data_IF_948255837759
#
_entry.id   IF_948255837759
#
_cell.length_a   1.000
_cell.length_b   1.000
_cell.length_c   1.000
_cell.angle_alpha   90.00
_cell.angle_beta   90.00
_cell.angle_gamma   90.00
#
_symmetry.space_group_name_H-M   'P 1'
#
loop_
_entity.id
_entity.type
_entity.pdbx_description
1 polymer ?
#
# COMPACT_ATOMS: atom_id res chain seq x y z
N UNK A 1 -34.63 -37.60 44.79
CA UNK A 1 -34.33 -38.81 44.89
C UNK A 1 -33.41 -39.62 43.34
N UNK A 2 -31.82 -39.67 44.35
CA UNK A 2 -30.91 -40.66 43.06
C UNK A 2 -30.65 -40.88 44.46
N UNK A 3 -30.68 -42.85 44.31
CA UNK A 3 -30.29 -43.63 44.93
C UNK A 3 -29.40 -44.49 43.69
N UNK A 4 -27.72 -44.75 44.23
CA UNK A 4 -27.25 -45.36 43.29
C UNK A 4 -25.34 -45.13 43.71
N UNK A 5 -24.87 -46.18 44.61
CA UNK A 5 -23.46 -45.82 44.93
C UNK A 5 -22.42 -46.84 44.30
N UNK A 6 -21.32 -46.23 44.06
CA UNK A 6 -19.98 -46.83 44.37
C UNK A 6 -19.76 -48.08 42.90
N UNK A 7 -18.23 -48.43 42.58
CA UNK A 7 -17.25 -47.11 42.49
C UNK A 7 -15.81 -47.75 41.14
N UNK A 8 -15.43 -46.95 40.33
CA UNK A 8 -14.48 -47.06 40.13
C UNK A 8 -13.28 -45.95 39.57
N UNK A 9 -12.30 -46.22 39.40
CA UNK A 9 -11.17 -44.85 39.71
C UNK A 9 -11.07 -44.41 38.02
N UNK A 10 -12.04 -43.31 37.60
CA UNK A 10 -11.49 -42.68 36.73
C UNK A 10 -9.98 -42.31 36.72
N UNK A 11 -8.64 -42.25 35.73
CA UNK A 11 -7.41 -41.30 36.10
C UNK A 11 -7.90 -39.77 36.11
N UNK A 12 -7.43 -38.92 36.52
CA UNK A 12 -7.70 -37.68 36.78
C UNK A 12 -6.56 -37.41 35.47
N UNK A 13 -6.94 -37.57 34.15
CA UNK A 13 -6.11 -36.47 33.31
C UNK A 13 -6.38 -35.42 33.65
N UNK A 14 -5.16 -34.77 34.57
CA UNK A 14 -4.70 -33.52 34.29
C UNK A 14 -5.48 -32.71 33.36
N UNK A 15 -6.16 -31.86 33.36
CA UNK A 15 -6.32 -31.14 32.09
C UNK A 15 -4.20 -30.29 31.76
N UNK A 16 -3.78 -31.16 30.28
CA UNK A 16 -2.74 -30.52 30.25
C UNK A 16 -3.09 -28.82 29.82
N UNK A 17 -2.29 -28.10 30.99
CA UNK A 17 -2.28 -26.88 31.16
C UNK A 17 -1.33 -26.66 29.31
N UNK A 18 -2.80 -26.28 28.39
CA UNK A 18 -2.33 -25.55 27.10
C UNK A 18 -1.72 -24.15 27.67
N UNK A 19 -0.44 -24.12 27.56
CA UNK A 19 0.26 -23.32 27.54
C UNK A 19 -0.59 -22.05 26.55
N UNK A 20 -1.22 -20.85 27.72
CA UNK A 20 -1.13 -19.77 27.21
C UNK A 20 -0.29 -19.08 26.86
N UNK A 21 0.26 -19.26 25.82
CA UNK A 21 1.05 -18.35 24.73
C UNK A 21 0.11 -16.98 25.03
N UNK A 22 -0.07 -16.38 26.41
CA UNK A 22 -0.14 -14.53 26.18
C UNK A 22 0.65 -14.17 25.34
N UNK A 23 0.36 -14.29 23.83
CA UNK A 23 1.00 -13.38 22.84
C UNK A 23 0.97 -11.93 23.77
N UNK A 24 2.09 -11.47 24.11
CA UNK A 24 2.01 -10.06 24.85
C UNK A 24 1.47 -9.27 23.57
N UNK A 25 0.18 -8.71 23.53
CA UNK A 25 -0.13 -7.58 22.80
C UNK A 25 0.32 -6.66 22.61
N UNK A 26 1.43 -6.34 21.81
CA UNK A 26 2.23 -5.39 21.56
C UNK A 26 1.25 -4.54 21.18
N UNK A 27 1.10 -3.71 21.34
CA UNK A 27 0.44 -2.73 20.60
C UNK A 27 1.06 -1.72 19.97
N UNK A 28 0.95 -1.70 18.97
CA UNK A 28 2.02 -0.96 17.96
C UNK A 28 0.96 0.69 17.49
N UNK A 29 0.23 0.68 18.18
CA UNK A 29 -0.89 2.10 18.09
C UNK A 29 0.13 3.18 18.48
N UNK A 30 0.67 3.40 19.17
CA UNK A 30 1.60 4.33 20.22
C UNK A 30 2.47 4.74 18.74
N UNK A 31 3.46 3.74 18.22
CA UNK A 31 4.31 3.61 17.41
C UNK A 31 3.84 4.46 16.19
N UNK A 32 3.00 4.03 15.91
CA UNK A 32 2.02 3.84 14.50
C UNK A 32 1.65 5.62 14.41
N UNK A 33 0.98 5.46 15.48
CA UNK A 33 0.82 7.53 15.46
C UNK A 33 1.87 8.54 16.21
N UNK A 34 3.01 7.95 16.69
CA UNK A 34 4.50 8.80 16.65
C UNK A 34 4.71 9.07 15.08
N UNK A 35 4.64 7.86 14.52
CA UNK A 35 5.47 7.82 13.10
C UNK A 35 4.48 8.15 12.17
N UNK A 36 3.40 8.62 12.48
CA UNK A 36 2.41 8.42 11.17
C UNK A 36 3.04 10.51 10.88
N UNK A 37 3.31 11.25 11.57
CA UNK A 37 3.42 13.10 12.02
C UNK A 37 5.01 12.78 11.18
N UNK A 38 5.55 11.73 10.40
CA UNK A 38 6.68 12.53 10.23
C UNK A 38 7.22 11.62 9.21
N UNK A 39 8.00 11.66 7.77
CA UNK A 39 8.23 11.01 6.87
C UNK A 39 9.23 9.63 7.21
N UNK A 40 8.99 8.50 7.10
CA UNK A 40 9.43 7.72 7.66
C UNK A 40 11.17 7.27 6.30
N UNK A 41 11.96 7.69 7.09
CA UNK A 41 13.33 7.54 6.11
C UNK A 41 14.31 6.53 6.58
N UNK A 42 13.72 5.48 7.37
CA UNK A 42 14.45 4.38 8.18
C UNK A 42 14.08 2.98 7.44
N UNK A 43 12.73 3.20 6.88
CA UNK A 43 12.38 2.22 6.31
C UNK A 43 12.25 1.87 5.06
N UNK A 44 12.91 0.75 4.35
CA UNK A 44 12.69 0.55 2.74
C UNK A 44 11.68 1.34 2.41
N UNK A 45 11.73 1.89 1.22
CA UNK A 45 10.57 2.36 0.34
C UNK A 45 10.20 1.77 -0.55
N UNK A 46 8.54 1.21 -0.24
CA UNK A 46 8.06 0.97 -0.85
C UNK A 46 7.22 1.65 -1.87
N UNK A 47 7.61 0.82 -3.16
CA UNK A 47 7.21 2.19 -4.54
C UNK A 47 6.23 1.17 -5.14
N UNK A 48 5.43 1.35 -6.11
CA UNK A 48 4.19 0.78 -7.07
C UNK A 48 4.44 1.55 -8.12
N UNK A 49 4.12 1.34 -8.91
CA UNK A 49 4.20 1.49 -10.78
C UNK A 49 2.60 1.24 -11.49
N UNK A 50 2.00 2.29 -11.55
CA UNK A 50 0.51 2.24 -11.70
C UNK A 50 -0.13 3.22 -12.86
N UNK A 51 -0.70 3.31 -13.50
CA UNK A 51 -1.47 4.72 -14.25
C UNK A 51 -2.63 5.03 -13.27
N UNK A 52 -2.80 6.25 -13.50
CA UNK A 52 -4.32 6.68 -12.34
C UNK A 52 -5.46 6.93 -13.68
N UNK A 53 -6.55 6.27 -13.45
CA UNK A 53 -7.73 6.54 -14.63
C UNK A 53 -8.27 7.34 -13.93
N UNK A 54 -9.02 8.38 -14.65
CA UNK A 54 -9.96 9.67 -13.61
C UNK A 54 -11.51 8.58 -14.29
N UNK A 55 -12.40 8.90 -12.98
CA UNK A 55 -13.52 8.32 -13.87
C UNK A 55 -14.40 9.12 -14.45
N UNK A 56 -14.20 10.67 -14.29
CA UNK A 56 -14.55 11.65 -14.96
C UNK A 56 -14.10 12.34 -16.47
N UNK A 57 -13.19 12.05 -16.21
CA UNK A 57 -12.41 12.49 -17.33
C UNK A 57 -12.39 11.57 -18.63
N UNK A 58 -12.86 9.94 -18.37
CA UNK A 58 -11.91 8.89 -19.00
C UNK A 58 -10.97 8.36 -19.56
N UNK A 59 -9.73 9.26 -18.99
CA UNK A 59 -8.32 9.43 -19.19
C UNK A 59 -7.42 9.42 -18.27
N UNK A 60 -5.83 9.05 -18.47
CA UNK A 60 -4.77 9.04 -17.55
C UNK A 60 -4.47 9.91 -16.49
N UNK A 61 -4.04 10.02 -15.50
CA UNK A 61 -3.08 11.52 -14.80
C UNK A 61 -2.31 11.64 -15.65
N UNK A 62 -1.52 12.60 -16.31
CA UNK A 62 -0.33 12.77 -16.65
C UNK A 62 0.70 13.87 -16.07
N UNK A 63 1.81 13.63 -15.36
CA UNK A 63 3.01 14.77 -14.77
C UNK A 63 3.94 15.16 -15.96
N UNK A 64 3.50 16.29 -16.78
CA UNK A 64 4.17 17.18 -17.20
C UNK A 64 5.11 18.39 -17.22
N UNK A 65 5.81 17.81 -16.15
CA UNK A 65 6.75 18.64 -15.88
C UNK A 65 6.04 19.58 -14.90
N UNK A 66 5.52 20.73 -14.55
CA UNK A 66 4.83 21.68 -13.93
C UNK A 66 3.64 21.15 -13.70
N UNK A 67 3.05 21.10 -14.60
CA UNK A 67 1.57 20.66 -15.02
C UNK A 67 1.26 19.40 -15.36
N UNK A 68 0.14 19.18 -14.57
CA UNK A 68 -1.07 18.22 -14.33
C UNK A 68 -1.90 17.84 -14.99
N UNK A 69 -2.38 17.21 -15.87
CA UNK A 69 -3.42 16.91 -16.37
C UNK A 69 -4.32 15.32 -16.08
N UNK A 70 -5.52 15.41 -16.43
CA UNK A 70 -5.84 14.15 -17.09
C UNK A 70 -6.46 13.85 -18.27
N UNK A 71 -5.37 13.74 -19.43
CA UNK A 71 -5.86 13.33 -20.99
C UNK A 71 -5.05 12.77 -21.53
N UNK A 72 -4.31 11.95 -20.61
CA UNK A 72 -3.57 10.58 -20.96
C UNK A 72 -4.19 9.41 -21.48
N UNK A 73 -3.45 8.80 -22.75
CA UNK A 73 -4.34 8.17 -23.30
C UNK A 73 -3.51 6.76 -22.47
N UNK A 74 -4.04 5.42 -22.40
CA UNK A 74 -3.75 4.42 -21.86
C UNK A 74 -2.20 3.47 -22.23
N UNK A 75 -1.51 3.88 -21.49
CA UNK A 75 0.30 3.45 -22.06
C UNK A 75 1.32 4.68 -22.19
N UNK A 76 0.15 5.82 -21.77
CA UNK A 76 0.91 7.33 -22.30
C UNK A 76 2.49 6.94 -21.25
N UNK A 77 3.29 7.23 -21.77
CA UNK A 77 4.58 7.61 -21.10
C UNK A 77 4.46 8.71 -19.63
N UNK A 78 3.80 9.67 -19.67
CA UNK A 78 3.87 11.04 -18.86
C UNK A 78 2.64 10.64 -17.60
N UNK A 79 1.77 9.07 -18.07
CA UNK A 79 0.54 9.11 -17.58
C UNK A 79 1.41 7.86 -16.56
N UNK A 80 2.62 6.91 -16.77
CA UNK A 80 3.47 6.46 -15.79
C UNK A 80 3.60 7.23 -14.89
N UNK A 81 2.71 6.31 -13.31
CA UNK A 81 3.45 6.98 -12.42
C UNK A 81 4.28 6.18 -11.03
N UNK A 82 4.83 6.59 -10.27
CA UNK A 82 5.61 5.94 -9.28
C UNK A 82 5.12 5.83 -8.28
N UNK A 83 4.27 5.37 -7.38
CA UNK A 83 3.39 5.50 -5.81
C UNK A 83 4.53 5.23 -5.06
N UNK A 84 5.26 6.22 -4.15
CA UNK A 84 5.84 5.92 -2.91
C UNK A 84 5.46 6.01 -1.65
N UNK A 85 5.67 5.26 -0.95
CA UNK A 85 5.40 5.16 0.71
C UNK A 85 5.82 6.72 1.09
N UNK A 86 5.03 7.39 1.79
CA UNK A 86 5.72 8.21 3.27
C UNK A 86 6.08 7.99 4.16
N UNK A 87 4.80 7.67 5.02
CA UNK A 87 4.56 7.02 5.98
C UNK A 87 3.72 6.16 6.24
N UNK A 88 3.45 5.78 7.57
CA UNK A 88 1.67 4.70 7.99
C UNK A 88 0.40 5.86 7.45
N UNK A 89 -0.71 5.33 7.44
CA UNK A 89 -2.03 5.68 7.21
C UNK A 89 -2.28 5.80 5.83
N UNK A 90 -1.34 5.30 4.71
CA UNK A 90 -1.67 5.56 3.44
C UNK A 90 -1.26 6.93 2.84
N UNK A 91 -0.24 6.96 3.66
CA UNK A 91 0.51 8.42 3.04
C UNK A 91 1.49 8.30 1.95
N UNK A 92 1.55 8.88 0.85
CA UNK A 92 2.12 8.31 -0.33
C UNK A 92 2.57 9.52 -0.73
N UNK A 93 3.44 9.86 -1.73
CA UNK A 93 4.40 10.86 -2.74
C UNK A 93 4.00 9.86 -4.53
N UNK A 94 3.22 10.93 -5.24
CA UNK A 94 2.99 9.99 -6.68
C UNK A 94 3.95 11.05 -7.45
N UNK A 95 4.71 10.58 -8.36
CA UNK A 95 5.43 11.23 -9.29
C UNK A 95 5.82 10.38 -10.21
N UNK A 96 5.86 11.11 -11.65
CA UNK A 96 5.72 11.05 -12.97
C UNK A 96 6.72 10.29 -13.21
N UNK A 97 6.88 8.76 -13.71
CA UNK A 97 8.34 7.77 -14.10
C UNK A 97 9.08 8.77 -14.93
N UNK A 98 7.83 9.16 -16.31
CA UNK A 98 9.08 10.19 -17.42
C UNK A 98 9.46 11.20 -16.81
N UNK A 99 8.74 12.27 -16.38
CA UNK A 99 9.23 13.69 -15.45
C UNK A 99 10.18 13.63 -14.70
N UNK A 100 10.27 12.97 -13.79
CA UNK A 100 10.81 12.57 -12.17
C UNK A 100 10.19 13.96 -11.63
N UNK A 101 8.90 14.60 -11.96
CA UNK A 101 7.74 15.16 -11.04
C UNK A 101 7.40 14.78 -10.11
N UNK A 102 6.90 15.34 -8.96
CA UNK A 102 5.81 14.77 -8.21
C UNK A 102 4.38 15.80 -8.18
N UNK A 103 3.35 14.78 -8.13
CA UNK A 103 2.39 15.68 -8.30
C UNK A 103 2.06 16.50 -6.60
N UNK A 104 1.29 17.69 -6.63
CA UNK A 104 1.60 18.21 -5.14
C UNK A 104 0.23 19.18 -5.59
N UNK A 105 -0.04 19.80 -4.40
CA UNK A 105 -1.05 20.45 -4.16
C UNK A 105 -0.38 21.99 -3.64
N UNK A 106 -1.09 22.67 -3.93
CA UNK A 106 0.00 24.02 -3.19
C UNK A 106 -1.24 25.08 -2.63
N UNK A 107 -1.19 25.89 -1.96
CA UNK A 107 -2.04 26.87 -0.85
C UNK A 107 -3.32 27.12 -1.53
N UNK A 108 -3.26 27.17 -2.59
CA UNK A 108 -4.51 28.02 -3.77
C UNK A 108 -5.01 26.78 -4.14
N UNK A 109 -5.14 25.71 -3.66
CA UNK A 109 -5.80 24.49 -3.73
C UNK A 109 -5.20 23.66 -5.47
N UNK A 110 -4.27 24.83 -6.43
CA UNK A 110 -4.02 23.85 -7.48
C UNK A 110 -2.95 22.96 -7.68
N UNK A 111 -3.08 21.79 -8.40
CA UNK A 111 -2.10 20.89 -8.53
C UNK A 111 -1.43 21.01 -9.36
N UNK A 112 -0.01 21.21 -8.97
CA UNK A 112 1.19 21.28 -9.88
C UNK A 112 2.25 20.20 -9.56
N UNK A 113 3.04 20.02 -10.72
CA UNK A 113 4.11 19.51 -10.89
C UNK A 113 5.45 20.31 -9.76
N UNK A 114 6.09 19.61 -9.05
CA UNK A 114 7.62 20.05 -8.51
C UNK A 114 8.69 18.63 -8.27
N UNK A 115 9.96 18.98 -8.35
CA UNK A 115 11.25 18.37 -8.29
C UNK A 115 11.35 18.25 -6.99
N UNK A 116 11.51 16.40 -6.69
CA UNK A 116 12.39 16.15 -5.52
C UNK A 116 12.67 16.93 -4.34
N UNK A 117 11.75 17.20 -3.45
CA UNK A 117 12.24 18.25 -2.31
C UNK A 117 11.76 17.37 -1.11
N UNK A 118 12.94 16.46 -0.15
CA UNK A 118 11.98 15.78 0.99
C UNK A 118 11.58 16.35 2.08
N UNK A 119 11.11 17.88 2.03
CA UNK A 119 10.93 18.24 3.11
C UNK A 119 9.21 18.86 2.51
N UNK A 120 8.82 18.68 1.13
CA UNK A 120 7.91 19.05 0.97
C UNK A 120 6.55 18.69 1.27
N UNK A 121 5.44 18.69 2.41
CA UNK A 121 4.64 18.51 2.85
C UNK A 121 2.92 18.25 1.88
N UNK A 122 3.47 19.36 0.78
CA UNK A 122 2.60 19.69 -0.40
C UNK A 122 2.27 18.49 -1.25
N UNK A 123 2.99 17.33 -1.32
CA UNK A 123 3.52 16.28 -2.24
C UNK A 123 3.14 15.21 -1.21
N UNK A 124 2.47 14.86 -0.14
CA UNK A 124 1.99 13.59 0.53
C UNK A 124 0.49 13.78 0.58
N UNK A 125 0.15 12.60 -0.19
CA UNK A 125 -1.37 12.40 -0.34
C UNK A 125 -1.90 10.99 0.37
N UNK A 126 -3.09 11.07 0.93
CA UNK A 126 -3.96 9.78 1.67
C UNK A 126 -4.47 8.80 0.62
N UNK A 127 -4.16 7.75 0.27
CA UNK A 127 -4.79 7.17 -0.39
C UNK A 127 -5.94 6.30 0.58
N UNK A 128 -6.96 6.64 0.12
CA UNK A 128 -8.81 6.20 0.52
C UNK A 128 -9.31 5.51 -0.54
N UNK A 129 -9.93 4.36 -0.11
CA UNK A 129 -10.98 3.35 -0.61
C UNK A 129 -11.97 4.25 -0.19
N UNK A 130 -12.73 4.30 -0.85
CA UNK A 130 -14.16 5.15 -1.31
C UNK A 130 -15.10 3.97 -0.60
N UNK A 131 -16.51 4.45 -0.10
CA UNK A 131 -17.68 3.14 -0.12
C UNK A 131 -18.25 2.99 -1.83
N UNK A 132 -18.20 3.26 -2.75
CA UNK A 132 -18.09 3.17 -3.92
C UNK A 132 -17.20 2.41 -4.50
N UNK A 133 -16.08 1.90 -3.86
CA UNK A 133 -15.09 0.82 -4.04
C UNK A 133 -14.12 1.75 -5.50
N UNK A 134 -14.08 2.82 -5.55
CA UNK A 134 -12.82 3.99 -6.29
C UNK A 134 -12.37 4.21 -5.23
N UNK A 135 -11.26 4.56 -5.38
CA UNK A 135 -9.99 5.25 -5.02
C UNK A 135 -9.95 6.86 -4.86
N UNK A 136 -9.87 7.63 -3.92
CA UNK A 136 -9.47 8.59 -3.68
C UNK A 136 -8.25 9.46 -3.36
N UNK A 137 -7.77 10.60 -3.53
CA UNK A 137 -6.33 11.38 -3.12
C UNK A 137 -6.34 12.61 -2.09
N UNK A 138 -6.74 12.41 -1.33
CA UNK A 138 -6.58 13.42 0.07
C UNK A 138 -5.39 14.23 0.39
N UNK A 139 -5.38 15.18 0.29
CA UNK A 139 -3.89 15.79 0.80
C UNK A 139 -3.95 15.64 2.17
N UNK A 140 -2.42 15.48 2.40
CA UNK A 140 -2.46 15.07 3.68
C UNK A 140 -1.67 16.93 4.23
N UNK A 141 -1.78 17.52 3.67
CA UNK A 141 -1.18 18.88 4.02
C UNK A 141 -2.27 19.89 4.26
N UNK A 142 -3.79 19.90 3.56
CA UNK A 142 -5.12 20.57 2.96
C UNK A 142 -5.53 19.50 3.24
N UNK A 143 -6.52 19.09 4.39
CA UNK A 143 -7.10 17.84 4.42
C UNK A 143 -8.77 18.42 4.44
N UNK A 144 -9.54 17.57 3.37
CA UNK A 144 -10.67 17.54 2.84
C UNK A 144 -10.24 18.31 1.93
N UNK A 145 -9.18 18.52 0.92
CA UNK A 145 -9.38 18.79 -0.22
C UNK A 145 -8.44 17.41 -1.12
N UNK A 146 -9.06 17.36 -2.05
CA UNK A 146 -8.94 16.56 -3.34
C UNK A 146 -8.19 15.79 -4.20
N UNK A 147 -7.54 15.33 -4.95
CA UNK A 147 -7.08 15.39 -6.62
C UNK A 147 -8.42 15.67 -6.89
N UNK A 148 -8.47 16.12 -8.22
CA UNK A 148 -9.39 15.99 -8.72
C UNK A 148 -9.61 16.26 -10.44
N UNK A 149 -10.37 15.89 -11.11
CA UNK A 149 -10.04 16.39 -12.75
C UNK A 149 -11.58 16.19 -13.03
N UNK A 150 -11.68 17.40 -13.86
CA UNK A 150 -13.00 17.95 -14.90
C UNK A 150 -13.51 17.12 -15.84
N UNK A 151 -14.56 16.47 -16.74
CA UNK A 151 -14.35 15.92 -17.25
C UNK A 151 -13.62 16.14 -18.95
N UNK A 152 -12.92 17.24 -19.23
CA UNK A 152 -12.07 17.89 -20.00
C UNK A 152 -10.89 17.15 -19.60
N UNK A 153 -10.61 16.51 -18.74
CA UNK A 153 -9.21 16.52 -18.15
C UNK A 153 -8.48 17.46 -17.03
N UNK A 154 -9.59 18.70 -16.97
CA UNK A 154 -8.54 19.47 -16.55
C UNK A 154 -8.45 19.44 -15.09
N UNK A 155 -7.61 20.10 -14.30
CA UNK A 155 -7.23 20.04 -12.56
C UNK A 155 -8.57 21.13 -12.00
N UNK A 156 -9.08 20.52 -11.27
CA UNK A 156 -9.79 21.08 -9.96
C UNK A 156 -8.90 21.23 -9.03
N UNK A 157 -9.82 22.64 -8.20
CA UNK A 157 -9.03 23.05 -7.02
C UNK A 157 -9.39 22.44 -5.47
N UNK A 158 -8.57 22.41 -4.91
CA UNK A 158 -8.65 21.50 -3.77
C UNK A 158 -9.88 22.34 -2.95
N UNK A 159 -10.39 23.26 -2.62
CA UNK A 159 -11.19 23.80 -1.91
C UNK A 159 -12.98 23.51 -2.41
N UNK A 160 -12.69 22.99 -3.65
CA UNK A 160 -13.94 22.84 -4.94
C UNK A 160 -14.26 21.67 -4.82
N UNK A 161 -13.66 20.68 -4.40
CA UNK A 161 -13.61 19.09 -4.47
C UNK A 161 -14.21 18.83 -3.18
N UNK A 162 -15.08 17.51 -3.22
CA UNK A 162 -15.59 16.79 -1.91
C UNK A 162 -15.46 15.32 -2.39
N UNK A 163 -15.57 14.60 -1.69
CA UNK A 163 -15.57 12.84 -1.37
C UNK A 163 -16.44 12.26 -2.12
N UNK A 164 -16.90 12.90 -2.32
CA UNK A 164 -18.51 12.17 -3.29
C UNK A 164 -18.78 12.83 -4.71
N UNK A 165 -18.19 13.44 -4.78
CA UNK A 165 -18.10 13.55 -6.37
C UNK A 165 -17.33 12.93 -7.14
N UNK A 166 -18.05 12.59 -8.44
CA UNK A 166 -16.77 11.82 -9.31
C UNK A 166 -15.69 12.24 -9.45
N UNK A 167 -15.39 13.61 -9.85
CA UNK A 167 -14.28 14.02 -10.15
C UNK A 167 -13.26 14.14 -9.39
N UNK A 168 -13.29 13.40 -8.25
CA UNK A 168 -12.39 12.96 -7.44
C UNK A 168 -12.11 11.10 -7.74
N UNK A 169 -12.88 10.53 -8.34
CA UNK A 169 -12.72 8.96 -7.85
C UNK A 169 -11.97 8.60 -9.36
N UNK A 170 -11.06 7.87 -8.25
CA UNK A 170 -10.01 7.05 -9.78
C UNK A 170 -10.08 5.69 -9.65
N UNK A 171 -9.36 5.15 -10.62
CA UNK A 171 -9.21 3.38 -10.52
C UNK A 171 -7.34 3.78 -10.92
N UNK A 172 -6.48 2.43 -9.97
CA UNK A 172 -5.32 2.20 -10.54
C UNK A 172 -5.56 1.29 -11.27
N UNK A 173 -4.91 1.36 -12.54
CA UNK A 173 -4.34 0.30 -13.27
C UNK A 173 -3.19 0.26 -14.11
N UNK A 174 -2.49 -1.24 -14.06
CA UNK A 174 -1.73 -1.41 -14.76
C UNK A 174 -0.95 -0.81 -15.91
N UNK A 175 0.40 -0.51 -16.03
CA UNK A 175 1.08 -0.07 -16.91
C UNK A 175 0.89 -1.25 -18.13
N UNK A 176 0.57 -1.11 -19.24
CA UNK A 176 0.68 -1.82 -21.00
C UNK A 176 2.21 -2.61 -20.37
N UNK A 177 1.96 -3.91 -20.80
CA UNK A 177 3.10 -4.83 -20.87
C UNK A 177 3.44 -5.14 -19.13
N UNK A 178 3.50 -4.67 -18.11
CA UNK A 178 3.75 -4.55 -17.12
C UNK A 178 2.62 -5.71 -15.84
N UNK A 179 1.69 -5.97 -16.66
CA UNK A 179 0.92 -6.89 -15.76
C UNK A 179 2.06 -8.24 -15.21
N UNK A 180 1.51 -8.05 -13.81
CA UNK A 180 2.13 -8.90 -12.73
C UNK A 180 1.80 -10.15 -13.57
N UNK A 181 2.86 -11.09 -13.64
CA UNK A 181 2.00 -12.24 -13.91
C UNK A 181 1.51 -13.23 -12.69
N UNK A 182 0.52 -13.56 -12.76
CA UNK A 182 -0.50 -14.26 -11.60
C UNK A 182 0.23 -15.79 -11.01
N UNK A 183 1.07 -15.08 -10.27
CA UNK A 183 2.05 -15.98 -9.80
C UNK A 183 0.50 -16.59 -8.77
N UNK A 184 0.63 -18.10 -9.47
CA UNK A 184 -0.62 -18.58 -8.83
C UNK A 184 0.65 -18.46 -7.27
N UNK A 185 -0.39 -18.52 -6.07
CA UNK A 185 0.59 -18.33 -4.51
C UNK A 185 0.11 -20.03 -4.36
N UNK A 186 1.37 -20.74 -4.99
CA UNK A 186 1.38 -22.31 -4.09
C UNK A 186 1.71 -21.88 -2.83
N UNK A 187 0.73 -22.48 -1.63
CA UNK A 187 0.48 -22.23 0.01
C UNK A 187 1.56 -24.08 -0.03
N UNK A 188 2.80 -23.45 -0.03
CA UNK A 188 3.67 -24.38 0.79
C UNK A 188 3.51 -24.76 2.13
N UNK A 189 2.45 -26.25 2.37
CA UNK A 189 2.35 -26.59 3.93
C UNK A 189 3.77 -26.98 4.27
N UNK A 190 4.17 -25.92 5.49
CA UNK A 190 5.87 -26.22 6.40
C UNK A 190 5.71 -27.56 6.75
N UNK A 191 6.12 -28.96 5.99
CA UNK A 191 6.16 -30.06 7.02
C UNK A 191 7.33 -29.79 7.83
N UNK A 192 6.75 -29.96 9.20
CA UNK A 192 7.89 -30.60 10.08
C UNK A 192 9.16 -31.31 9.80
N UNK A 193 10.20 -30.50 9.60
CA UNK A 193 11.57 -30.98 9.20
C UNK A 193 11.72 -31.68 10.00
N UNK A 194 11.54 -32.95 9.81
CA UNK A 194 12.51 -34.21 11.02
C UNK A 194 14.44 -34.15 10.61
N UNK A 195 14.96 -34.06 11.85
CA UNK A 195 16.67 -33.91 11.75
C UNK A 195 16.87 -34.72 10.94
N UNK A 196 17.79 -34.62 10.03
CA UNK A 196 18.32 -34.89 9.31
C UNK A 196 19.58 -34.60 10.09
N UNK A 197 20.31 -36.09 10.09
CA UNK A 197 21.51 -36.14 10.48
C UNK A 197 22.72 -36.40 9.58
N UNK A 198 23.97 -35.52 9.92
CA UNK A 198 24.84 -35.02 8.42
C UNK A 198 25.15 -36.53 9.05
N UNK A 199 25.93 -37.03 7.34
CA UNK A 199 26.95 -38.02 7.14
C UNK A 199 27.84 -37.59 6.33
N UNK A 200 29.00 -38.06 6.60
CA UNK A 200 30.69 -37.09 6.35
C UNK A 200 30.49 -37.64 4.78
N UNK A 201 31.49 -36.70 4.35
CA UNK A 201 32.07 -36.66 2.80
C UNK A 201 33.23 -37.81 2.87
N UNK A 202 33.11 -38.64 2.15
CA UNK A 202 34.17 -39.66 1.71
C UNK A 202 35.43 -38.84 0.58
N UNK A 203 36.21 -38.91 0.54
CA UNK A 203 37.42 -38.72 0.02
C UNK A 203 37.44 -39.48 -1.01
N UNK A 204 37.99 -39.15 -2.65
CA UNK A 204 38.56 -39.72 -3.29
C UNK A 204 40.08 -40.13 -3.52
N UNK A 205 40.07 -41.51 -3.35
CA UNK A 205 41.34 -42.09 -3.80
C UNK A 205 41.74 -41.64 -5.39
N UNK A 206 43.24 -41.42 -5.51
CA UNK A 206 44.09 -41.36 -6.58
C UNK A 206 44.38 -42.54 -6.79
N UNK A 207 44.72 -43.23 -8.13
CA UNK A 207 45.78 -43.87 -8.67
C UNK A 207 45.31 -44.59 -10.09
N UNK A 208 46.02 -44.35 -10.80
CA UNK A 208 46.85 -44.55 -11.86
C UNK A 208 46.15 -45.40 -13.08
#
# INVERSE_FOLDING_TARGET
FCSGSYPLPVPCVRPCDWFKIAVDSVDFGEHVENQTGVRDSLSRRHHRVYQLYSRTSGKHVQVLGRKIQARGEDGDKFAQLVVEADTFGSQVRIRGKETNFYLCMNRKGKLVGRKASGRNSECVFIEMMLENNYTAWMSARYTGWYVGFTKKGRPRRGPQTLPNQQDVHFMKRFPPGEQPSLQHCSFTTVSKRGRRTQESDGLPDIHS
#
